data_IF_690968530256
#
_entry.id   IF_690968530256
#
_cell.length_a   1.000
_cell.length_b   1.000
_cell.length_c   1.000
_cell.angle_alpha   90.00
_cell.angle_beta   90.00
_cell.angle_gamma   90.00
#
_symmetry.space_group_name_H-M   'P 1'
#
loop_
_entity.id
_entity.type
_entity.pdbx_description
1 polymer ?
#
# COMPACT_ATOMS: atom_id res chain seq x y z
N UNK A 1 3.15 -14.66 22.66
CA UNK A 1 3.22 -15.90 23.01
C UNK A 1 3.33 -17.34 22.32
N UNK A 2 4.90 -17.19 22.69
CA UNK A 2 5.88 -17.91 22.20
C UNK A 2 5.36 -18.88 21.79
N UNK A 3 4.19 -20.06 22.25
CA UNK A 3 3.88 -21.10 21.82
C UNK A 3 3.00 -21.25 20.44
N UNK A 4 2.47 -19.81 20.22
CA UNK A 4 1.88 -19.07 18.93
C UNK A 4 2.31 -19.49 18.17
N UNK A 5 4.00 -18.27 17.93
CA UNK A 5 5.07 -18.16 16.83
C UNK A 5 5.21 -19.30 16.71
N UNK A 6 5.75 -20.64 17.79
CA UNK A 6 6.59 -21.83 17.42
C UNK A 6 5.07 -22.46 16.04
N UNK A 7 3.63 -22.68 16.62
CA UNK A 7 3.03 -23.45 15.77
C UNK A 7 2.95 -22.59 14.40
N UNK A 8 2.46 -21.43 14.48
CA UNK A 8 3.03 -20.85 13.26
C UNK A 8 4.03 -20.65 12.03
N UNK A 9 5.11 -20.66 12.67
CA UNK A 9 6.25 -21.28 12.19
C UNK A 9 6.42 -22.17 11.04
N UNK A 10 5.79 -23.91 11.96
CA UNK A 10 5.79 -24.84 11.12
C UNK A 10 4.61 -25.04 10.08
N UNK A 11 3.53 -24.29 9.87
CA UNK A 11 2.86 -23.63 8.84
C UNK A 11 2.74 -22.63 7.98
N UNK A 12 4.22 -21.68 8.28
CA UNK A 12 4.80 -21.65 7.08
C UNK A 12 5.29 -22.13 5.83
N UNK A 13 5.35 -22.19 4.94
CA UNK A 13 5.80 -22.76 3.65
C UNK A 13 6.75 -21.20 2.49
N UNK A 14 7.45 -21.64 1.57
CA UNK A 14 7.82 -21.25 0.79
C UNK A 14 8.86 -20.26 1.23
N UNK A 15 9.33 -18.87 0.91
CA UNK A 15 10.32 -18.07 1.18
C UNK A 15 10.37 -17.70 2.47
N UNK A 16 9.46 -17.89 3.27
CA UNK A 16 9.52 -17.24 4.87
C UNK A 16 9.73 -18.49 5.19
N UNK A 17 9.55 -19.83 4.76
CA UNK A 17 10.29 -20.82 5.47
C UNK A 17 11.59 -20.92 5.56
N UNK A 18 12.34 -20.43 4.51
CA UNK A 18 13.96 -20.30 4.00
C UNK A 18 14.13 -19.57 5.30
N UNK A 19 13.84 -18.47 5.71
CA UNK A 19 14.01 -17.49 6.35
C UNK A 19 13.89 -17.54 7.54
N UNK A 20 13.24 -18.28 8.06
CA UNK A 20 12.56 -18.44 9.80
C UNK A 20 13.25 -20.14 9.84
N UNK A 21 13.65 -21.04 9.29
CA UNK A 21 14.15 -22.24 9.67
C UNK A 21 15.71 -21.92 10.17
N UNK A 22 16.68 -21.13 9.87
CA UNK A 22 18.21 -20.74 10.18
C UNK A 22 17.81 -19.84 12.12
N UNK A 23 16.75 -19.03 12.14
CA UNK A 23 16.66 -18.80 13.17
C UNK A 23 16.12 -19.33 14.26
N UNK A 24 15.24 -20.52 14.13
CA UNK A 24 14.59 -21.60 14.37
C UNK A 24 15.73 -22.17 15.43
N UNK A 25 16.45 -23.06 14.18
CA UNK A 25 17.89 -23.63 14.34
C UNK A 25 18.86 -23.52 15.72
N UNK A 26 19.22 -21.94 15.60
CA UNK A 26 20.39 -21.45 16.27
C UNK A 26 19.83 -20.94 17.05
N UNK A 27 18.51 -20.45 17.60
CA UNK A 27 17.82 -19.97 18.58
C UNK A 27 18.30 -18.36 18.75
N UNK A 28 18.48 -17.82 17.40
CA UNK A 28 18.77 -16.38 17.08
C UNK A 28 17.85 -15.66 17.40
N UNK A 29 16.99 -15.35 18.35
CA UNK A 29 15.92 -14.12 18.47
C UNK A 29 16.59 -13.13 18.90
N UNK A 30 17.15 -12.55 18.14
CA UNK A 30 18.24 -10.88 18.13
C UNK A 30 17.34 -9.92 18.37
N UNK A 31 15.67 -10.02 17.91
CA UNK A 31 14.60 -9.14 18.81
C UNK A 31 13.80 -9.37 19.31
N UNK A 32 14.23 -10.56 19.72
CA UNK A 32 12.36 -11.18 20.86
C UNK A 32 11.27 -11.34 19.25
N UNK A 33 11.69 -11.50 18.40
CA UNK A 33 10.31 -11.78 17.08
C UNK A 33 10.01 -12.91 17.56
N UNK A 34 10.24 -13.72 18.34
CA UNK A 34 9.14 -15.46 18.46
C UNK A 34 8.66 -15.04 20.17
N UNK A 35 8.85 -13.87 20.49
CA UNK A 35 7.99 -13.49 22.29
C UNK A 35 6.89 -12.99 22.19
N UNK A 36 6.75 -12.32 21.37
CA UNK A 36 5.67 -11.75 21.02
C UNK A 36 4.93 -11.97 19.08
N UNK A 37 3.33 -11.90 19.66
CA UNK A 37 3.14 -12.21 18.27
C UNK A 37 2.66 -11.45 16.92
N UNK A 38 2.82 -9.65 17.81
CA UNK A 38 2.75 -8.97 16.90
C UNK A 38 4.13 -8.67 16.35
N UNK A 39 5.04 -8.78 16.88
CA UNK A 39 6.77 -8.77 16.25
C UNK A 39 6.90 -9.88 15.01
N UNK A 40 6.01 -10.84 15.53
CA UNK A 40 6.14 -12.03 14.53
C UNK A 40 5.71 -12.03 13.31
N UNK A 41 4.26 -11.69 13.87
CA UNK A 41 3.07 -10.69 12.51
C UNK A 41 3.90 -9.71 11.23
N UNK A 42 4.36 -8.41 12.52
CA UNK A 42 5.07 -7.80 11.42
C UNK A 42 6.82 -8.32 11.06
N UNK A 43 7.58 -9.19 11.14
CA UNK A 43 8.70 -9.76 10.64
C UNK A 43 8.00 -10.20 9.09
N UNK A 44 7.06 -11.33 9.67
CA UNK A 44 6.36 -12.22 7.83
C UNK A 44 6.23 -11.11 7.03
N UNK A 45 5.36 -10.31 7.36
CA UNK A 45 4.60 -9.47 6.76
C UNK A 45 5.87 -7.76 6.16
N UNK A 46 6.90 -8.14 6.97
CA UNK A 46 8.10 -7.32 6.33
C UNK A 46 8.62 -8.10 4.99
N UNK A 47 9.11 -9.39 5.31
CA UNK A 47 9.68 -10.70 4.44
C UNK A 47 8.55 -10.55 3.19
N UNK A 48 7.56 -10.60 3.51
CA UNK A 48 6.44 -10.81 1.88
C UNK A 48 6.23 -9.95 1.78
N UNK A 49 6.51 -8.53 2.23
CA UNK A 49 6.72 -6.97 1.31
C UNK A 49 5.14 -6.38 1.73
N UNK A 50 4.25 -7.21 2.74
CA UNK A 50 3.12 -6.76 3.42
C UNK A 50 3.43 -5.50 4.18
N UNK A 51 4.72 -5.99 4.82
CA UNK A 51 4.53 -4.48 5.35
C UNK A 51 4.63 -3.28 5.19
N UNK A 52 3.37 -2.89 5.53
CA UNK A 52 2.99 -1.36 5.23
C UNK A 52 3.83 -0.51 3.46
N UNK A 53 2.91 -0.91 2.75
CA UNK A 53 2.38 0.13 1.89
C UNK A 53 2.00 1.75 2.29
N UNK A 54 1.48 1.75 2.90
CA UNK A 54 1.57 2.74 3.81
C UNK A 54 2.93 3.64 4.18
N UNK A 55 4.07 3.11 3.83
CA UNK A 55 5.55 4.19 4.32
C UNK A 55 6.20 4.44 3.05
N UNK A 56 5.70 3.84 2.09
CA UNK A 56 6.56 4.05 1.01
C UNK A 56 7.06 5.34 0.69
N UNK A 57 6.40 6.07 0.79
CA UNK A 57 6.37 7.72 0.38
C UNK A 57 7.13 8.17 1.91
N UNK A 58 6.72 8.01 3.29
CA UNK A 58 7.73 8.54 4.25
C UNK A 58 9.03 8.02 4.29
N UNK A 59 9.40 6.53 3.93
CA UNK A 59 10.68 5.96 3.98
C UNK A 59 11.32 6.90 2.62
N UNK A 60 11.00 7.17 1.33
CA UNK A 60 11.53 7.49 0.71
C UNK A 60 11.86 9.18 1.28
N UNK A 61 10.88 9.99 1.33
CA UNK A 61 11.25 11.05 1.99
C UNK A 61 12.50 11.39 2.72
N UNK A 62 12.47 10.14 3.81
CA UNK A 62 14.14 10.13 4.43
C UNK A 62 15.05 9.84 3.98
N UNK A 63 15.41 9.18 2.76
CA UNK A 63 16.50 8.77 2.60
C UNK A 63 16.61 9.85 1.64
N UNK A 64 15.53 10.49 0.97
CA UNK A 64 15.92 11.73 0.02
C UNK A 64 16.67 13.02 1.03
N UNK A 65 15.81 13.01 1.98
CA UNK A 65 16.56 13.82 3.37
C UNK A 65 17.93 13.92 3.70
N UNK A 66 18.11 12.89 3.77
CA UNK A 66 19.93 12.18 3.64
C UNK A 66 20.61 12.99 2.74
N UNK A 67 20.41 12.52 1.47
CA UNK A 67 21.13 12.21 0.30
C UNK A 67 20.78 14.12 0.07
N UNK A 68 19.93 14.86 0.39
CA UNK A 68 20.09 16.11 -0.27
C UNK A 68 21.00 17.34 0.79
N UNK A 69 20.91 16.65 1.85
CA UNK A 69 21.92 17.55 2.48
C UNK A 69 23.32 17.83 2.35
N UNK A 70 23.95 16.41 1.37
CA UNK A 70 25.00 16.60 1.21
C UNK A 70 25.32 16.60 -0.11
N UNK A 71 24.98 16.74 -1.24
CA UNK A 71 24.80 17.35 -2.70
C UNK A 71 24.76 18.52 -2.33
N UNK A 72 24.06 19.35 -1.99
CA UNK A 72 23.86 21.00 -2.73
C UNK A 72 23.24 21.32 -3.41
N UNK A 73 22.53 20.75 -3.80
CA UNK A 73 21.33 20.90 -5.13
C UNK A 73 20.61 21.94 -4.46
N UNK A 74 20.03 22.58 -5.52
CA UNK A 74 18.89 23.63 -5.86
C UNK A 74 17.53 23.50 -5.62
N UNK A 75 16.81 23.77 -4.54
CA UNK A 75 15.32 23.58 -4.63
C UNK A 75 14.33 23.31 -5.83
N UNK A 76 14.63 23.88 -6.89
CA UNK A 76 14.04 23.09 -7.98
C UNK A 76 14.71 22.02 -8.38
N UNK A 77 15.71 21.91 -8.33
CA UNK A 77 16.27 20.16 -8.51
C UNK A 77 16.12 19.09 -7.93
N UNK A 78 15.97 20.03 -6.41
CA UNK A 78 15.79 18.96 -5.24
C UNK A 78 14.05 18.29 -5.65
N UNK A 79 13.12 19.47 -6.21
CA UNK A 79 11.25 19.22 -6.01
C UNK A 79 11.21 18.11 -7.73
N UNK A 80 12.58 18.51 -8.79
CA UNK A 80 11.97 17.51 -9.96
C UNK A 80 12.66 16.01 -9.85
N UNK A 81 13.07 16.12 -8.97
CA UNK A 81 14.08 15.06 -8.24
C UNK A 81 13.62 13.65 -7.38
N UNK A 82 12.72 14.33 -6.60
CA UNK A 82 12.06 14.49 -5.62
C UNK A 82 10.36 13.26 -6.50
N UNK A 83 10.00 14.59 -7.71
CA UNK A 83 8.46 14.36 -8.30
C UNK A 83 8.96 13.18 -9.27
N UNK A 84 9.91 12.31 -9.93
CA UNK A 84 10.48 11.71 -10.85
C UNK A 84 10.44 10.14 -10.05
N UNK A 85 10.56 10.30 -8.85
CA UNK A 85 11.21 8.83 -7.99
C UNK A 85 9.76 8.85 -6.93
N UNK A 86 9.04 9.23 -7.57
CA UNK A 86 7.38 9.12 -6.73
C UNK A 86 6.87 8.02 -7.36
N UNK A 87 5.80 7.24 -7.15
CA UNK A 87 4.92 6.04 -7.70
C UNK A 87 4.23 7.21 -8.57
N UNK A 88 4.00 6.37 -9.94
CA UNK A 88 3.23 6.72 -10.64
C UNK A 88 1.66 7.31 -10.10
N UNK A 89 1.03 6.22 -9.74
CA UNK A 89 -0.14 6.38 -9.04
C UNK A 89 -0.04 7.43 -8.38
N UNK A 90 0.81 7.83 -7.23
CA UNK A 90 0.81 9.28 -6.19
C UNK A 90 1.00 10.39 -7.31
N UNK A 91 1.56 10.43 -8.20
CA UNK A 91 2.14 11.54 -9.50
C UNK A 91 0.79 12.18 -9.91
N UNK A 92 0.37 10.92 -10.64
CA UNK A 92 -1.37 10.99 -11.61
C UNK A 92 -2.22 11.69 -10.13
N UNK A 93 -2.47 11.88 -9.24
CA UNK A 93 -3.33 12.37 -8.23
C UNK A 93 -2.81 13.43 -7.65
N UNK A 94 -0.91 13.67 -7.71
CA UNK A 94 -0.41 14.85 -7.43
C UNK A 94 -1.04 16.02 -8.88
N UNK A 95 -0.95 15.42 -9.70
CA UNK A 95 -1.28 16.56 -11.10
C UNK A 95 -3.07 16.75 -11.52
N UNK A 96 -3.60 15.75 -10.57
CA UNK A 96 -5.09 15.95 -10.18
C UNK A 96 -5.98 16.95 -9.40
N UNK A 97 -5.24 17.41 -8.18
CA UNK A 97 -4.57 18.35 -6.95
C UNK A 97 -4.18 19.88 -7.57
N UNK A 98 -4.04 19.69 -8.81
CA UNK A 98 -3.79 20.79 -9.30
C UNK A 98 -2.33 22.20 -8.96
N UNK A 99 -1.85 21.90 -8.14
CA UNK A 99 -1.03 22.37 -7.02
C UNK A 99 0.26 22.55 -7.99
N UNK A 100 0.44 23.54 -8.39
CA UNK A 100 2.41 23.81 -7.96
C UNK A 100 2.74 23.93 -7.20
N UNK A 101 3.66 22.69 -6.83
CA UNK A 101 4.78 22.59 -5.08
C UNK A 101 5.59 24.01 -5.30
N UNK A 102 5.32 24.96 -4.78
CA UNK A 102 6.39 25.70 -4.71
C UNK A 102 8.02 25.08 -3.75
N UNK A 103 7.49 24.65 -2.55
CA UNK A 103 8.58 23.85 -1.92
C UNK A 103 8.88 22.72 -1.79
N UNK A 104 9.74 21.82 -1.24
CA UNK A 104 9.95 20.34 -1.40
C UNK A 104 8.95 20.08 -0.13
N UNK A 105 8.94 20.79 1.10
CA UNK A 105 8.50 20.57 2.02
C UNK A 105 6.58 19.96 1.49
N UNK A 106 6.23 20.73 0.87
CA UNK A 106 4.29 20.86 0.66
C UNK A 106 3.98 19.89 -0.31
N UNK A 107 5.53 19.31 -1.31
CA UNK A 107 5.49 18.10 -2.14
C UNK A 107 5.15 16.88 -1.05
N UNK A 108 6.46 16.63 0.00
CA UNK A 108 6.44 15.98 0.55
C UNK A 108 5.00 15.48 1.44
N UNK A 109 4.78 16.50 1.97
CA UNK A 109 3.64 16.67 2.58
C UNK A 109 2.29 16.22 1.89
N UNK A 110 2.08 16.64 0.52
CA UNK A 110 1.26 15.72 -0.26
C UNK A 110 0.94 14.52 -0.36
N UNK A 111 2.43 14.16 -1.02
CA UNK A 111 2.93 12.98 -2.02
C UNK A 111 2.38 12.11 -0.35
N UNK A 112 2.77 12.35 0.64
CA UNK A 112 2.49 11.05 2.16
C UNK A 112 0.95 11.12 2.60
N UNK A 113 -0.37 12.43 2.24
CA UNK A 113 -1.39 12.24 2.29
C UNK A 113 -1.72 11.48 1.31
N UNK A 114 -1.39 11.67 0.24
CA UNK A 114 -1.94 10.98 -1.39
C UNK A 114 -1.89 9.27 -0.72
N UNK A 115 -0.61 9.11 -0.99
CA UNK A 115 -0.16 7.35 -0.23
C UNK A 115 -0.72 6.68 0.91
N UNK A 116 -1.06 7.68 1.75
CA UNK A 116 -1.91 7.40 2.27
C UNK A 116 -3.26 6.87 1.92
N UNK A 117 -4.19 7.84 1.93
CA UNK A 117 -5.44 7.68 0.74
C UNK A 117 -5.81 6.69 -0.13
N UNK A 118 -4.86 6.59 -1.14
CA UNK A 118 -4.42 5.62 -1.90
C UNK A 118 -4.71 4.48 -1.32
N UNK A 119 -3.42 4.04 -0.31
CA UNK A 119 -3.50 2.44 -0.02
C UNK A 119 -5.10 2.51 1.18
N UNK A 120 -5.53 3.22 1.76
CA UNK A 120 -6.69 3.22 2.42
C UNK A 120 -7.86 3.02 1.74
N UNK A 121 -8.11 3.61 0.16
CA UNK A 121 -9.33 3.33 -0.84
C UNK A 121 -8.38 1.61 -1.54
N UNK A 122 -7.25 1.49 -1.60
CA UNK A 122 -6.53 0.26 -2.14
C UNK A 122 -7.26 -1.07 -0.43
N UNK A 123 -7.28 -1.02 0.07
CA UNK A 123 -7.74 -1.58 1.41
C UNK A 123 -8.97 -1.76 1.47
N UNK A 124 -10.43 -0.72 0.62
CA UNK A 124 -11.44 -0.31 1.06
C UNK A 124 -11.61 -1.14 -0.14
N UNK A 125 -11.61 -1.23 -1.10
CA UNK A 125 -11.58 -1.92 -2.25
C UNK A 125 -11.34 -3.89 -1.93
N UNK A 126 -10.32 -4.08 -1.58
CA UNK A 126 -10.32 -5.37 -1.33
C UNK A 126 -10.82 -6.10 -0.07
N UNK A 127 -11.36 -5.31 1.01
CA UNK A 127 -12.24 -5.61 1.77
C UNK A 127 -13.99 -5.51 1.62
N UNK A 128 -14.35 -4.60 0.39
CA UNK A 128 -15.18 -4.38 -0.32
C UNK A 128 -15.52 -5.76 -1.33
N UNK A 129 -14.28 -5.88 -2.31
CA UNK A 129 -14.15 -7.27 -2.75
C UNK A 129 -14.97 -8.53 -2.56
N UNK A 130 -14.46 -8.78 -1.17
CA UNK A 130 -14.94 -9.85 -0.26
C UNK A 130 -16.45 -10.04 -0.40
N UNK A 131 -17.51 -8.79 -0.17
CA UNK A 131 -18.66 -8.96 -0.37
C UNK A 131 -19.42 -8.70 -1.41
N UNK A 132 -18.89 -9.25 -2.34
CA UNK A 132 -19.23 -9.22 -4.01
C UNK A 132 -19.04 -10.43 -4.64
N UNK A 133 -19.28 -11.37 -3.14
CA UNK A 133 -18.78 -12.84 -3.54
C UNK A 133 -20.27 -13.17 -4.55
N UNK A 134 -20.15 -13.66 -5.85
CA UNK A 134 -20.62 -14.40 -6.75
C UNK A 134 -22.59 -13.72 -7.01
N UNK A 135 -22.00 -13.02 -7.94
CA UNK A 135 -23.85 -13.09 -8.77
C UNK A 135 -22.46 -13.77 -9.67
N UNK A 136 -23.60 -15.01 -9.77
CA UNK A 136 -23.38 -15.90 -11.31
C UNK A 136 -24.38 -15.20 -12.60
N UNK A 137 -23.45 -14.11 -13.02
CA UNK A 137 -24.23 -13.46 -14.30
C UNK A 137 -23.86 -14.27 -15.49
N UNK A 138 -25.11 -15.62 -15.31
CA UNK A 138 -25.32 -15.95 -16.66
C UNK A 138 -25.33 -15.36 -17.92
N UNK A 139 -24.63 -15.02 -18.76
CA UNK A 139 -24.49 -14.62 -19.87
C UNK A 139 -24.93 -15.68 -20.70
N UNK A 140 -26.31 -15.50 -20.72
CA UNK A 140 -26.88 -16.75 -21.58
C UNK A 140 -28.57 -16.23 -21.64
N UNK A 141 -28.25 -14.91 -23.09
CA UNK A 141 -29.59 -15.32 -23.65
C UNK A 141 -29.98 -13.61 -24.21
N UNK A 142 -29.55 -13.67 -25.39
CA UNK A 142 -29.77 -12.45 -26.69
C UNK A 142 -31.43 -12.83 -26.78
N UNK A 143 -32.30 -12.10 -26.29
CA UNK A 143 -33.48 -12.05 -26.31
C UNK A 143 -34.38 -10.86 -26.17
N UNK A 144 -34.44 -9.60 -26.59
CA UNK A 144 -35.52 -8.94 -26.42
C UNK A 144 -36.32 -8.37 -25.85
N UNK A 145 -35.97 -7.72 -25.32
CA UNK A 145 -37.14 -6.50 -25.12
C UNK A 145 -37.27 -5.77 -23.74
N UNK A 146 -37.04 -4.73 -24.00
CA UNK A 146 -37.08 -2.96 -23.08
C UNK A 146 -37.64 -3.64 -21.68
N UNK A 147 -36.28 -3.02 -21.06
CA UNK A 147 -36.87 -2.67 -19.53
C UNK A 147 -36.30 -1.28 -18.85
N UNK A 148 -36.54 -0.17 -18.74
CA UNK A 148 -36.79 1.10 -18.23
C UNK A 148 -36.55 0.40 -16.48
N UNK A 149 -35.09 0.91 -16.64
CA UNK A 149 -34.87 1.30 -14.78
C UNK A 149 -35.41 1.60 -14.46
N UNK A 150 -36.12 0.88 -13.04
CA UNK A 150 -37.11 1.98 -12.20
C UNK A 150 -36.48 3.19 -11.15
N UNK A 151 -35.21 3.14 -10.91
CA UNK A 151 -34.47 4.05 -10.20
C UNK A 151 -33.59 4.61 -11.02
N UNK A 152 -33.95 4.96 -12.80
CA UNK A 152 -33.23 5.83 -13.21
C UNK A 152 -33.80 7.92 -12.83
N UNK A 153 -33.08 8.32 -12.16
CA UNK A 153 -33.16 9.49 -11.63
C UNK A 153 -33.07 10.29 -13.03
N UNK A 154 -34.45 10.48 -13.01
CA UNK A 154 -35.16 11.59 -14.34
C UNK A 154 -33.97 12.87 -13.82
N UNK A 155 -32.76 13.35 -14.29
CA UNK A 155 -32.20 14.61 -14.38
C UNK A 155 -33.75 15.27 -14.82
N UNK A 156 -34.30 16.51 -14.32
CA UNK A 156 -35.09 17.41 -14.99
C UNK A 156 -34.04 18.63 -16.05
N UNK A 157 -34.09 18.02 -17.13
CA UNK A 157 -33.42 19.32 -18.27
C UNK A 157 -34.79 19.85 -18.28
N UNK A 158 -34.60 21.21 -17.73
CA UNK A 158 -35.52 22.37 -18.05
C UNK A 158 -36.56 22.38 -18.39
#
# INVERSE_FOLDING_TARGET
DPKKTLLASSYLRGQVQQWIRPRLHENIDTKGIFNSWDNYVKAIRNIYGLSNEKQVAIRYTAKFREYSGKTGWDNQALLTMYYTRLKDDVKDELMRLGGSHDTLELMIQDAIEIDNKLYERKMEKRYNGQYRGRSSYNSTSWTRGSRRDPNAMELDII
#
